data_IF_284303429702
#
_entry.id   IF_284303429702
#
_cell.length_a   1.000
_cell.length_b   1.000
_cell.length_c   1.000
_cell.angle_alpha   90.00
_cell.angle_beta   90.00
_cell.angle_gamma   90.00
#
_symmetry.space_group_name_H-M   'P 1'
#
loop_
_entity.id
_entity.type
_entity.pdbx_description
1 polymer ?
#
# COMPACT_ATOMS: atom_id res chain seq x y z
N UNK A 1 -4.65 19.72 2.44
CA UNK A 1 -3.51 20.03 3.20
C UNK A 1 -3.38 19.07 4.45
N UNK A 2 -4.75 19.03 5.07
CA UNK A 2 -4.70 18.68 6.42
C UNK A 2 -5.34 16.73 6.05
N UNK A 3 -5.82 16.25 4.96
CA UNK A 3 -6.01 15.17 4.37
C UNK A 3 -4.38 14.22 4.22
N UNK A 4 -3.97 14.99 3.49
CA UNK A 4 -2.39 14.30 3.38
C UNK A 4 -1.20 14.46 4.33
N UNK A 5 -1.28 15.60 5.24
CA UNK A 5 -1.02 15.54 6.98
C UNK A 5 -1.26 14.44 7.45
N UNK A 6 -2.47 13.55 7.74
CA UNK A 6 -2.77 12.95 8.31
C UNK A 6 -3.35 11.66 7.63
N UNK A 7 -2.45 11.20 6.36
CA UNK A 7 -2.73 10.02 6.21
C UNK A 7 -1.20 9.55 5.23
N UNK A 8 -0.20 10.85 5.41
CA UNK A 8 1.34 10.27 4.54
C UNK A 8 2.56 11.20 5.62
N UNK A 9 3.57 10.96 5.25
CA UNK A 9 4.70 11.46 6.05
C UNK A 9 5.01 12.74 5.42
N UNK A 10 4.25 13.64 4.24
CA UNK A 10 4.13 14.89 4.26
C UNK A 10 3.71 15.85 4.69
N UNK A 11 4.35 17.05 5.39
CA UNK A 11 3.89 18.15 6.35
C UNK A 11 4.42 19.61 5.33
N UNK A 12 3.11 20.21 5.19
CA UNK A 12 3.03 21.11 4.79
C UNK A 12 3.32 22.91 6.00
N UNK A 13 4.32 22.97 5.91
CA UNK A 13 4.62 24.71 6.81
C UNK A 13 4.15 26.07 5.43
N UNK A 14 3.54 26.97 6.16
CA UNK A 14 3.74 28.12 6.18
C UNK A 14 5.38 29.06 5.47
N UNK A 15 5.06 29.27 4.20
CA UNK A 15 6.41 29.52 4.05
C UNK A 15 7.04 31.26 4.68
N UNK A 16 8.28 31.15 4.88
CA UNK A 16 9.14 32.25 5.14
C UNK A 16 10.35 32.60 4.77
N UNK A 17 11.19 31.88 4.71
CA UNK A 17 12.45 32.29 3.82
C UNK A 17 13.09 31.02 2.50
N UNK A 18 11.87 29.93 2.75
CA UNK A 18 12.23 29.05 1.96
C UNK A 18 12.53 29.06 0.40
N UNK A 19 13.68 28.99 -0.29
CA UNK A 19 13.38 29.31 -1.51
C UNK A 19 13.13 28.41 -2.77
N UNK A 20 12.29 27.71 -2.71
CA UNK A 20 11.51 26.73 -3.27
C UNK A 20 10.19 26.50 -2.23
N UNK A 21 8.86 26.66 -3.17
CA UNK A 21 7.47 26.53 -2.42
C UNK A 21 6.24 26.46 -3.56
N UNK A 22 5.45 26.35 -2.57
CA UNK A 22 4.32 25.82 -3.41
C UNK A 22 3.46 27.20 -2.83
N UNK A 23 2.43 27.88 -4.00
CA UNK A 23 1.46 28.72 -4.20
C UNK A 23 0.32 28.11 -4.52
N UNK A 24 -0.70 27.77 -3.28
CA UNK A 24 -2.26 28.04 -3.86
C UNK A 24 -2.78 29.22 -4.33
N UNK A 25 -2.99 29.23 -5.87
CA UNK A 25 -3.55 30.62 -6.49
C UNK A 25 -4.62 30.28 -7.46
N UNK A 26 -5.72 31.39 -6.94
CA UNK A 26 -6.73 31.05 -7.73
C UNK A 26 -6.42 30.94 -9.94
N UNK A 27 -7.31 29.97 -9.74
CA UNK A 27 -6.93 29.72 -11.35
C UNK A 27 -7.09 30.89 -12.64
N UNK A 28 -6.57 30.88 -13.70
CA UNK A 28 -6.91 32.10 -15.11
C UNK A 28 -7.96 31.53 -15.87
N UNK A 29 -8.40 30.82 -15.56
CA UNK A 29 -9.67 30.23 -16.22
C UNK A 29 -10.62 29.20 -15.20
N UNK A 30 -12.47 29.68 -15.53
CA UNK A 30 -13.38 29.02 -14.68
C UNK A 30 -12.87 27.37 -14.79
N UNK A 31 -12.98 26.31 -13.11
CA UNK A 31 -13.01 25.27 -13.71
C UNK A 31 -11.60 24.41 -13.61
N UNK A 32 -10.51 25.07 -13.67
CA UNK A 32 -9.19 24.80 -13.85
C UNK A 32 -8.68 23.91 -12.56
N UNK A 33 -8.30 23.28 -12.03
CA UNK A 33 -7.09 22.82 -11.37
C UNK A 33 -6.09 22.00 -11.77
N UNK A 34 -4.95 22.32 -11.54
CA UNK A 34 -3.44 22.15 -12.00
C UNK A 34 -2.41 22.28 -10.97
N UNK A 35 -1.68 21.64 -11.58
CA UNK A 35 -0.27 21.31 -10.79
C UNK A 35 0.85 20.76 -11.65
N UNK A 36 2.26 21.60 -11.24
CA UNK A 36 3.21 20.84 -11.57
C UNK A 36 3.53 19.08 -11.06
N UNK A 37 4.66 18.18 -11.91
CA UNK A 37 4.46 16.93 -10.98
C UNK A 37 6.09 16.99 -10.04
N UNK A 38 6.17 17.36 -9.38
CA UNK A 38 7.01 17.48 -8.63
C UNK A 38 7.33 18.72 -8.16
N UNK A 39 9.00 19.51 -7.31
CA UNK A 39 9.15 19.88 -6.94
C UNK A 39 10.12 20.71 -8.26
N UNK A 40 9.54 22.00 -8.85
CA UNK A 40 10.17 22.31 -10.36
C UNK A 40 11.10 23.74 -9.88
N UNK A 41 10.83 23.99 -8.18
CA UNK A 41 12.34 24.96 -8.14
C UNK A 41 11.31 26.51 -7.79
N UNK A 42 11.60 27.50 -7.25
CA UNK A 42 10.99 28.87 -7.23
C UNK A 42 9.43 28.77 -6.58
N UNK A 43 8.85 29.79 -7.00
CA UNK A 43 7.58 29.83 -6.54
C UNK A 43 6.69 28.62 -8.02
N UNK A 44 6.08 27.77 -7.13
CA UNK A 44 5.16 26.70 -8.11
C UNK A 44 3.52 26.96 -7.69
N UNK A 45 3.02 27.57 -8.66
CA UNK A 45 1.44 27.25 -8.74
C UNK A 45 0.68 26.06 -8.68
N UNK A 46 -0.01 25.90 -7.53
CA UNK A 46 -1.08 24.69 -7.18
C UNK A 46 -2.23 25.69 -7.92
N UNK A 47 -2.82 25.54 -8.57
CA UNK A 47 -3.82 26.46 -9.38
C UNK A 47 -5.49 25.56 -8.56
N UNK A 48 -6.40 26.67 -7.75
CA UNK A 48 -7.19 25.88 -6.90
C UNK A 48 -8.60 27.18 -7.07
N UNK A 49 -9.21 27.28 -8.04
CA UNK A 49 -10.43 27.66 -8.57
C UNK A 49 -11.24 26.70 -7.93
N UNK A 50 -12.65 26.86 -8.41
CA UNK A 50 -13.63 26.52 -8.37
C UNK A 50 -13.55 24.90 -8.07
N UNK A 51 -12.32 24.41 -7.44
CA UNK A 51 -11.84 22.71 -7.42
C UNK A 51 -12.82 22.50 -6.22
N UNK A 52 -12.98 20.95 -6.24
CA UNK A 52 -13.66 20.27 -4.67
C UNK A 52 -12.42 19.97 -4.34
N UNK A 53 -12.37 19.56 -2.47
CA UNK A 53 -11.41 19.33 -1.61
C UNK A 53 -10.75 17.97 -2.47
N UNK A 54 -11.26 17.31 -3.28
CA UNK A 54 -10.57 16.04 -3.56
C UNK A 54 -9.76 16.48 -4.79
N UNK A 55 -10.55 17.60 -5.70
CA UNK A 55 -9.07 17.92 -6.83
C UNK A 55 -8.52 18.49 -6.52
N UNK A 56 -8.42 19.38 -5.57
CA UNK A 56 -6.96 20.12 -4.91
C UNK A 56 -5.92 18.83 -3.91
N UNK A 57 -6.84 17.80 -3.42
CA UNK A 57 -5.72 16.63 -3.24
C UNK A 57 -5.27 15.86 -4.60
N UNK A 58 -5.63 15.80 -5.42
CA UNK A 58 -5.14 15.35 -6.69
C UNK A 58 -3.93 16.51 -7.32
N UNK A 59 -3.92 17.45 -7.13
CA UNK A 59 -2.86 18.08 -7.69
C UNK A 59 -1.84 18.81 -6.22
N UNK A 60 -1.97 18.34 -5.11
CA UNK A 60 -1.03 18.19 -4.14
C UNK A 60 -0.49 16.81 -4.45
N UNK A 61 -1.08 15.94 -5.06
CA UNK A 61 -0.11 14.93 -5.42
C UNK A 61 0.52 15.13 -6.85
N UNK A 62 0.14 15.67 -7.37
CA UNK A 62 1.01 16.43 -8.56
C UNK A 62 2.29 16.70 -8.04
N UNK A 63 2.00 17.89 -7.17
CA UNK A 63 3.00 19.23 -6.67
C UNK A 63 3.83 18.02 -5.75
N UNK A 64 3.46 16.86 -4.45
CA UNK A 64 4.35 15.72 -3.96
C UNK A 64 5.40 15.59 -5.02
N UNK A 65 4.85 14.78 -6.81
CA UNK A 65 5.83 14.48 -7.52
C UNK A 65 4.64 12.94 -8.16
N UNK A 66 3.38 12.75 -8.49
CA UNK A 66 2.94 11.74 -8.74
C UNK A 66 2.42 11.89 -10.33
N UNK A 67 2.23 11.54 -11.39
CA UNK A 67 2.09 11.50 -12.25
C UNK A 67 0.47 10.65 -12.16
N UNK A 68 -0.44 10.99 -13.48
CA UNK A 68 -1.44 10.16 -13.49
C UNK A 68 -1.47 8.96 -13.26
N UNK A 69 -2.33 7.82 -12.73
CA UNK A 69 -1.96 6.36 -12.49
C UNK A 69 -2.19 5.90 -13.84
N UNK A 70 -3.36 6.46 -14.96
CA UNK A 70 -3.71 5.61 -15.98
C UNK A 70 -2.26 5.95 -17.04
N UNK A 71 -1.17 6.69 -16.49
CA UNK A 71 -0.01 6.90 -17.22
C UNK A 71 1.06 6.15 -16.91
N UNK A 72 1.04 5.17 -16.17
CA UNK A 72 2.24 4.19 -15.82
C UNK A 72 2.67 3.57 -16.90
N UNK A 73 3.46 2.78 -16.97
CA UNK A 73 4.13 2.37 -17.93
C UNK A 73 3.44 0.40 -18.04
N UNK A 74 2.93 0.17 -17.17
CA UNK A 74 2.07 -0.88 -17.21
C UNK A 74 0.72 -1.17 -17.43
N UNK A 75 0.19 -0.01 -17.72
CA UNK A 75 -1.11 0.71 -17.67
C UNK A 75 -1.91 -0.53 -18.62
N UNK A 76 -1.41 -0.71 -19.74
CA UNK A 76 -1.93 -1.17 -21.17
C UNK A 76 -2.57 -2.59 -20.44
N UNK A 77 -2.05 -3.59 -19.56
CA UNK A 77 -2.29 -4.71 -18.67
C UNK A 77 -3.86 -4.45 -18.10
N UNK A 78 -3.97 -3.13 -17.33
CA UNK A 78 -4.84 -2.78 -16.68
C UNK A 78 -6.17 -1.86 -17.36
N UNK A 79 -5.89 -1.13 -18.11
CA UNK A 79 -6.69 -0.38 -18.78
C UNK A 79 -6.97 -0.44 -20.53
N UNK A 80 -7.83 -0.27 -21.16
CA UNK A 80 -7.95 0.17 -22.67
C UNK A 80 -8.04 1.91 -23.02
N UNK A 81 -7.18 2.25 -23.18
CA UNK A 81 -7.48 4.27 -24.09
C UNK A 81 -7.96 4.01 -25.25
N UNK A 82 -9.50 4.34 -25.62
CA UNK A 82 -10.29 4.68 -26.53
C UNK A 82 -9.53 5.60 -27.03
N UNK A 83 -8.79 6.13 -27.83
CA UNK A 83 -8.41 7.39 -28.61
C UNK A 83 -9.37 8.22 -29.62
N UNK A 84 -10.27 7.17 -30.22
CA UNK A 84 -10.72 7.95 -31.07
C UNK A 84 -12.31 8.47 -30.25
N UNK A 85 -12.35 8.49 -28.93
CA UNK A 85 -13.43 8.96 -27.90
C UNK A 85 -12.38 10.06 -27.71
N UNK A 86 -11.07 10.47 -27.86
CA UNK A 86 -10.68 11.58 -26.73
C UNK A 86 -10.44 12.77 -27.44
N UNK A 87 -10.65 13.98 -27.23
CA UNK A 87 -10.63 15.89 -27.70
C UNK A 87 -9.28 15.46 -28.27
N UNK A 88 -9.11 16.13 -30.05
CA UNK A 88 -7.87 15.34 -30.95
C UNK A 88 -6.55 16.02 -30.26
N UNK A 89 -6.95 16.98 -29.47
CA UNK A 89 -5.82 18.48 -29.50
C UNK A 89 -4.95 17.82 -28.37
N UNK A 90 -3.52 18.66 -28.86
CA UNK A 90 -2.49 17.62 -28.13
C UNK A 90 -2.33 17.55 -26.79
N UNK A 91 -2.69 18.43 -25.81
CA UNK A 91 -2.80 18.79 -24.64
C UNK A 91 -3.78 17.66 -24.09
N UNK A 92 -5.05 17.65 -24.73
CA UNK A 92 -6.21 16.22 -24.29
C UNK A 92 -5.05 15.34 -24.34
N UNK A 93 -5.35 14.86 -25.60
CA UNK A 93 -4.71 13.76 -25.72
C UNK A 93 -3.41 13.04 -25.12
N UNK A 94 -2.63 14.27 -24.88
CA UNK A 94 -1.03 13.60 -24.06
C UNK A 94 -1.48 13.42 -23.02
N UNK A 95 -2.41 13.55 -22.22
CA UNK A 95 -2.64 13.44 -20.80
C UNK A 95 -3.13 11.77 -20.54
N UNK A 96 -2.90 10.82 -21.27
CA UNK A 96 -3.52 9.80 -21.66
C UNK A 96 -1.96 8.83 -22.10
N UNK A 97 -0.97 9.56 -22.25
CA UNK A 97 0.53 9.02 -22.86
C UNK A 97 0.83 8.55 -21.78
N UNK A 98 1.73 7.27 -21.65
CA UNK A 98 2.57 6.87 -20.63
C UNK A 98 3.91 8.14 -20.66
N UNK A 99 4.65 7.98 -18.93
CA UNK A 99 5.52 8.83 -19.14
C UNK A 99 6.67 8.55 -19.71
N UNK A 100 6.95 6.90 -20.20
CA UNK A 100 7.69 6.82 -21.00
C UNK A 100 8.43 7.20 -22.37
N UNK A 101 6.81 7.12 -22.74
CA UNK A 101 6.53 7.26 -23.99
C UNK A 101 6.55 9.26 -24.51
N UNK A 102 6.76 10.26 -23.26
CA UNK A 102 7.02 11.43 -23.18
C UNK A 102 8.51 11.62 -22.70
N UNK A 103 9.20 10.43 -22.76
CA UNK A 103 10.50 10.57 -22.09
C UNK A 103 11.08 11.40 -20.68
N UNK A 104 9.90 10.52 -20.23
CA UNK A 104 10.07 11.71 -19.15
C UNK A 104 10.46 10.58 -17.54
N UNK A 105 10.92 10.86 -16.32
CA UNK A 105 12.13 9.89 -15.28
C UNK A 105 10.62 9.83 -14.94
N UNK A 106 10.47 8.33 -14.09
CA UNK A 106 9.69 7.51 -12.85
C UNK A 106 9.67 6.90 -12.99
N UNK A 107 8.85 5.83 -11.79
CA UNK A 107 9.05 4.53 -11.56
C UNK A 107 7.58 3.97 -11.59
N UNK A 108 7.13 3.08 -11.70
CA UNK A 108 5.48 2.34 -11.42
C UNK A 108 5.75 2.36 -10.01
N UNK A 109 4.95 2.83 -8.91
CA UNK A 109 4.92 2.10 -7.99
C UNK A 109 3.50 1.34 -7.22
N UNK A 110 4.42 -0.25 -6.34
CA UNK A 110 3.16 -0.92 -6.48
C UNK A 110 2.00 -0.90 -7.25
N UNK A 111 1.42 -2.20 -7.14
CA UNK A 111 0.05 -2.30 -8.29
C UNK A 111 -0.80 -1.57 -8.58
N UNK A 112 -1.05 -1.38 -10.00
CA UNK A 112 -2.12 -0.40 -10.18
C UNK A 112 -3.12 -0.18 -9.33
N UNK A 113 -3.45 0.72 -9.27
CA UNK A 113 -4.90 1.56 -8.52
C UNK A 113 -6.07 2.10 -8.77
N UNK A 114 -7.02 1.32 -9.28
CA UNK A 114 -8.37 1.93 -9.89
C UNK A 114 -9.07 2.96 -9.21
N UNK A 115 -8.67 2.56 -7.71
CA UNK A 115 -9.14 3.92 -6.84
C UNK A 115 -7.94 5.23 -6.41
N UNK A 116 -6.63 5.28 -7.12
CA UNK A 116 -6.17 6.18 -6.66
C UNK A 116 -7.09 7.90 -7.04
N UNK A 117 -6.66 8.53 -6.28
CA UNK A 117 -7.32 10.02 -6.54
C UNK A 117 -6.49 10.23 -7.84
N UNK A 118 -5.46 9.50 -8.25
CA UNK A 118 -4.49 10.02 -9.66
C UNK A 118 -4.97 9.65 -11.09
N UNK A 119 -6.19 8.73 -10.65
CA UNK A 119 -6.71 7.95 -11.83
C UNK A 119 -7.70 8.97 -12.53
N UNK A 120 -7.48 9.24 -13.82
CA UNK A 120 -9.02 9.89 -14.60
C UNK A 120 -10.14 9.16 -14.51
N UNK A 121 -11.22 9.31 -14.30
CA UNK A 121 -12.60 8.80 -14.75
C UNK A 121 -12.93 8.21 -16.50
N UNK A 122 -14.38 7.34 -16.17
CA UNK A 122 -14.23 6.57 -17.22
C UNK A 122 -14.39 7.55 -18.90
N UNK A 123 -15.00 9.24 -18.47
CA UNK A 123 -14.89 9.52 -19.89
C UNK A 123 -13.82 11.13 -19.83
N UNK A 124 -13.17 11.28 -19.22
CA UNK A 124 -12.33 11.98 -19.00
C UNK A 124 -11.93 12.23 -20.56
N UNK A 125 -12.07 13.91 -21.09
CA UNK A 125 -11.66 14.76 -22.36
C UNK A 125 -12.30 13.84 -23.14
N UNK A 126 -13.76 13.49 -23.26
CA UNK A 126 -14.32 12.75 -24.21
C UNK A 126 -14.71 13.89 -25.13
N UNK A 127 -14.87 13.67 -26.75
CA UNK A 127 -15.25 14.57 -27.24
C UNK A 127 -16.81 14.14 -27.97
N UNK A 128 -16.95 13.06 -27.63
CA UNK A 128 -18.31 12.39 -27.75
C UNK A 128 -19.40 11.55 -26.96
N UNK A 129 -18.54 11.88 -25.74
CA UNK A 129 -19.60 11.60 -24.88
C UNK A 129 -19.20 9.74 -24.27
N UNK A 130 -18.35 8.85 -24.86
CA UNK A 130 -18.11 7.90 -25.07
C UNK A 130 -16.91 7.73 -24.02
N UNK A 131 -16.94 6.02 -23.45
CA UNK A 131 -15.71 6.09 -22.64
C UNK A 131 -14.03 6.73 -23.00
N UNK A 132 -13.63 6.98 -22.77
CA UNK A 132 -11.98 7.24 -23.22
C UNK A 132 -10.99 6.64 -22.76
N UNK A 133 -11.32 5.78 -21.26
CA UNK A 133 -10.66 4.80 -20.44
C UNK A 133 -11.67 3.72 -19.94
N UNK A 134 -10.82 2.68 -20.27
CA UNK A 134 -12.15 1.14 -19.87
C UNK A 134 -11.43 0.43 -19.04
N UNK A 135 -11.63 0.22 -18.29
CA UNK A 135 -10.96 -0.77 -17.18
C UNK A 135 -11.04 -2.44 -18.01
N UNK A 136 -9.92 -3.43 -17.64
CA UNK A 136 -9.82 -4.51 -18.28
C UNK A 136 -10.99 -5.68 -17.13
N UNK A 137 -10.83 -5.08 -16.02
CA UNK A 137 -11.15 -5.32 -14.91
C UNK A 137 -12.85 -5.45 -14.68
N UNK A 138 -13.17 -6.34 -14.63
CA UNK A 138 -15.16 -6.21 -14.57
C UNK A 138 -15.29 -5.98 -12.92
N UNK A 139 -16.12 -5.10 -13.16
CA UNK A 139 -16.70 -4.59 -11.31
C UNK A 139 -15.60 -3.43 -10.48
N UNK A 140 -14.92 -3.27 -11.23
CA UNK A 140 -13.96 -1.39 -10.80
C UNK A 140 -14.57 -0.35 -11.13
N UNK A 141 -14.39 0.48 -10.42
CA UNK A 141 -14.58 1.79 -10.53
C UNK A 141 -13.30 2.20 -10.72
N UNK A 142 -13.33 3.44 -11.55
CA UNK A 142 -12.16 4.70 -11.84
C UNK A 142 -12.57 6.07 -11.95
N UNK A 143 -11.56 7.11 -11.48
CA UNK A 143 -11.91 8.25 -11.41
C UNK A 143 -12.41 9.07 -10.04
N UNK A 144 -12.43 7.97 -8.99
CA UNK A 144 -12.86 8.76 -7.73
C UNK A 144 -12.16 10.26 -7.06
N UNK A 145 -12.65 11.19 -6.44
CA UNK A 145 -12.39 12.29 -5.93
C UNK A 145 -12.59 12.48 -4.59
N UNK A 146 -12.47 11.67 -3.79
CA UNK A 146 -13.21 11.34 -1.95
C UNK A 146 -11.93 12.13 -1.56
N UNK A 147 -10.73 11.29 -1.40
CA UNK A 147 -9.33 11.41 -0.96
C UNK A 147 -8.29 10.08 -1.51
N UNK A 148 -7.27 10.37 -1.05
CA UNK A 148 -5.79 9.32 -1.37
C UNK A 148 -6.59 7.91 -0.92
N UNK A 149 -6.23 7.19 -1.50
CA UNK A 149 -6.38 5.67 -1.73
C UNK A 149 -5.10 4.79 -0.97
N UNK A 150 -5.46 3.77 -0.80
CA UNK A 150 -4.30 2.83 -0.20
C UNK A 150 -3.07 2.80 -0.71
N UNK A 151 -3.01 3.11 -2.18
CA UNK A 151 -1.36 3.12 -3.01
C UNK A 151 -1.69 4.36 -3.33
N UNK A 152 -1.95 5.39 -3.10
CA UNK A 152 -1.48 6.41 -3.36
C UNK A 152 -0.64 6.84 -2.34
N UNK A 153 -1.25 6.82 -0.85
CA UNK A 153 -0.99 6.69 0.43
C UNK A 153 0.33 5.74 0.54
N UNK A 154 0.66 4.41 0.08
CA UNK A 154 1.96 3.84 0.10
C UNK A 154 3.22 4.72 -0.85
N UNK A 155 2.95 4.85 -1.98
CA UNK A 155 3.73 5.61 -3.28
C UNK A 155 3.74 6.61 -1.94
N UNK A 156 3.23 7.44 -1.79
CA UNK A 156 3.74 8.77 -0.83
C UNK A 156 4.67 8.77 0.35
N UNK A 157 4.55 7.23 0.96
CA UNK A 157 5.83 6.74 2.14
C UNK A 157 7.19 6.41 1.55
N UNK A 158 7.07 5.84 0.32
CA UNK A 158 7.77 5.41 -0.60
C UNK A 158 9.03 6.62 -1.07
N UNK A 159 7.95 7.71 -1.67
CA UNK A 159 8.51 9.00 -2.16
C UNK A 159 9.41 9.68 -1.52
N UNK A 160 8.60 10.10 0.19
CA UNK A 160 9.38 10.72 1.41
C UNK A 160 10.86 10.02 1.53
N UNK A 161 11.36 9.24 1.19
CA UNK A 161 12.73 8.76 1.49
C UNK A 161 13.42 8.25 0.18
N UNK A 162 13.85 9.77 -1.20
CA UNK A 162 15.23 9.00 -2.02
C UNK A 162 16.48 8.94 -1.52
N UNK A 163 16.92 7.79 -1.16
CA UNK A 163 18.46 7.55 -0.99
C UNK A 163 19.33 7.05 0.34
N UNK A 164 18.10 6.84 1.36
CA UNK A 164 18.46 6.22 2.44
C UNK A 164 17.92 4.92 2.74
N UNK A 165 18.84 4.21 3.61
CA UNK A 165 18.54 2.96 4.59
C UNK A 165 17.35 3.67 5.63
N UNK A 166 16.43 3.77 5.38
CA UNK A 166 15.23 4.02 6.22
C UNK A 166 14.01 3.08 5.46
N UNK A 167 14.01 2.37 6.39
CA UNK A 167 12.21 1.65 6.90
C UNK A 167 11.49 2.21 6.44
N UNK A 168 10.83 1.88 4.96
CA UNK A 168 9.82 2.01 4.38
C UNK A 168 9.14 1.78 4.15
N UNK A 169 8.23 0.55 5.32
CA UNK A 169 7.52 -0.12 5.35
C UNK A 169 6.06 0.88 6.52
N UNK A 170 5.12 0.65 5.88
CA UNK A 170 4.01 1.24 6.65
C UNK A 170 4.21 1.18 8.22
N UNK A 171 3.95 1.70 9.49
CA UNK A 171 3.54 2.03 10.05
C UNK A 171 2.67 2.19 10.87
N UNK A 172 2.66 2.14 12.43
CA UNK A 172 1.59 2.34 13.33
C UNK A 172 2.06 3.17 14.52
N UNK A 173 0.78 4.27 14.39
CA UNK A 173 1.36 5.60 15.10
C UNK A 173 0.48 5.75 16.20
N UNK A 174 1.14 5.84 17.50
CA UNK A 174 0.50 6.33 18.97
C UNK A 174 0.61 7.33 19.07
N UNK A 175 -0.22 7.88 19.34
CA UNK A 175 -0.63 9.93 19.62
C UNK A 175 -1.24 9.84 20.77
N UNK A 176 -0.36 10.96 21.71
CA UNK A 176 -0.93 11.57 22.71
C UNK A 176 -2.25 11.98 23.39
N UNK A 177 -2.50 12.63 22.14
CA UNK A 177 -3.79 13.22 21.66
C UNK A 177 -5.03 12.58 20.95
N UNK A 178 -6.27 12.46 21.53
CA UNK A 178 -7.10 12.07 20.48
C UNK A 178 -7.48 12.96 19.16
N UNK A 179 -8.13 12.23 18.39
CA UNK A 179 -8.03 12.57 16.82
C UNK A 179 -6.45 12.51 16.14
N UNK A 180 -5.39 11.86 16.37
CA UNK A 180 -4.33 11.42 16.37
C UNK A 180 -3.26 13.15 16.25
N UNK A 181 -3.96 13.47 17.13
CA UNK A 181 -3.41 15.14 17.59
C UNK A 181 -2.12 14.58 18.55
N UNK A 182 -1.51 15.94 18.83
CA UNK A 182 -0.10 15.92 20.01
C UNK A 182 1.10 15.46 19.74
N UNK A 183 1.95 14.74 20.79
CA UNK A 183 2.98 13.97 20.33
C UNK A 183 3.10 12.65 19.52
N UNK A 184 3.59 12.06 19.13
CA UNK A 184 3.42 10.88 18.59
C UNK A 184 4.82 9.85 18.01
N UNK A 185 4.43 8.67 18.24
CA UNK A 185 5.26 7.79 17.97
C UNK A 185 5.09 6.27 16.77
N UNK A 186 6.16 6.36 16.04
CA UNK A 186 5.39 5.36 14.96
C UNK A 186 6.12 4.11 15.38
N UNK A 187 5.95 2.82 14.90
CA UNK A 187 6.72 1.48 15.19
C UNK A 187 6.47 0.81 14.17
N UNK A 188 7.32 0.13 13.90
CA UNK A 188 7.22 -1.22 12.80
C UNK A 188 6.88 -2.26 13.04
N UNK A 189 6.68 -3.11 12.48
CA UNK A 189 6.53 -4.78 12.69
C UNK A 189 7.81 -5.22 13.69
N UNK A 190 7.04 -5.74 14.58
CA UNK A 190 7.78 -6.05 15.98
C UNK A 190 7.50 -6.08 16.92
N UNK A 191 7.95 -6.54 18.36
CA UNK A 191 8.06 -6.32 19.70
C UNK A 191 8.15 -4.49 20.45
N UNK A 192 7.40 -4.18 20.94
CA UNK A 192 8.30 -2.38 20.98
C UNK A 192 7.50 -2.61 22.88
N UNK A 193 8.42 -2.10 23.69
CA UNK A 193 7.81 -1.78 25.41
C UNK A 193 8.50 -0.74 25.45
N UNK A 194 7.81 -0.23 26.42
CA UNK A 194 8.31 1.41 27.04
C UNK A 194 9.03 0.94 27.91
N UNK A 195 10.78 2.11 27.81
CA UNK A 195 11.65 1.73 28.75
C UNK A 195 12.05 2.90 29.17
N UNK A 196 11.90 3.37 30.95
CA UNK A 196 12.32 4.37 31.85
C UNK A 196 11.31 5.26 31.56
N UNK A 197 10.07 4.76 31.30
CA UNK A 197 8.82 5.74 31.56
C UNK A 197 8.43 6.64 30.06
N UNK A 198 9.17 5.99 28.97
CA UNK A 198 8.70 6.85 27.73
C UNK A 198 8.94 5.40 26.85
N UNK A 199 8.15 5.84 26.13
CA UNK A 199 7.27 4.73 24.79
C UNK A 199 7.90 5.55 22.97
N UNK A 200 9.39 5.58 23.00
CA UNK A 200 9.97 6.31 22.15
C UNK A 200 9.82 7.73 22.44
N UNK A 201 9.30 8.51 21.41
CA UNK A 201 8.96 10.28 21.69
C UNK A 201 7.75 9.99 22.67
N UNK A 202 7.26 9.64 23.07
CA UNK A 202 5.88 9.59 23.57
C UNK A 202 6.18 9.06 25.52
N UNK A 203 5.35 9.34 26.41
CA UNK A 203 5.30 9.14 27.89
C UNK A 203 4.44 7.31 27.98
N UNK A 204 5.21 7.03 28.46
CA UNK A 204 4.38 5.38 28.89
C UNK A 204 3.09 5.71 29.46
N UNK A 205 2.55 5.15 29.00
CA UNK A 205 0.81 5.08 29.33
C UNK A 205 -0.21 6.26 29.11
N UNK A 206 0.80 7.17 27.95
CA UNK A 206 -0.30 8.80 27.51
C UNK A 206 -0.75 8.11 26.34
N UNK A 207 -0.70 7.00 25.53
CA UNK A 207 -1.24 7.33 24.49
C UNK A 207 -3.30 7.54 24.08
N UNK A 208 -3.44 8.47 23.41
CA UNK A 208 -4.83 8.26 23.37
C UNK A 208 -5.76 8.05 22.03
N UNK A 209 -4.68 7.76 20.98
CA UNK A 209 -5.36 7.74 19.59
C UNK A 209 -3.93 6.67 19.03
N UNK A 210 -4.47 5.99 18.06
CA UNK A 210 -3.71 4.85 17.29
C UNK A 210 -4.38 5.13 15.77
N UNK A 211 -3.00 5.26 15.11
CA UNK A 211 -3.13 5.24 13.42
C UNK A 211 -2.25 4.06 12.93
N UNK A 212 -3.46 3.01 12.26
CA UNK A 212 -3.15 1.74 11.95
C UNK A 212 -3.23 2.01 10.12
N UNK A 213 -2.15 1.55 9.19
CA UNK A 213 -2.25 1.38 8.13
C UNK A 213 -2.56 0.29 7.94
N UNK A 214 -3.38 0.14 6.47
CA UNK A 214 -4.46 -1.43 5.81
C UNK A 214 -3.03 -2.15 5.95
N UNK A 215 -3.13 -3.26 6.14
CA UNK A 215 -2.19 -4.72 6.09
C UNK A 215 -1.24 -4.47 7.23
N UNK A 216 -1.63 -4.17 8.33
CA UNK A 216 -1.18 -4.10 9.76
C UNK A 216 -2.30 -4.16 10.95
N UNK A 217 -1.71 -5.41 11.88
CA UNK A 217 -2.35 -5.43 13.22
C UNK A 217 -1.73 -5.19 14.22
N UNK A 218 -1.98 -5.12 15.36
CA UNK A 218 -1.16 -4.88 16.50
C UNK A 218 -2.10 -4.85 17.37
N UNK A 219 -1.31 -5.77 18.28
CA UNK A 219 -1.14 -6.34 19.71
C UNK A 219 -0.97 -5.09 20.65
N UNK A 220 -1.62 -5.23 21.96
CA UNK A 220 -1.07 -4.04 22.89
C UNK A 220 -1.19 -3.88 24.39
N UNK A 221 -0.61 -4.31 25.11
CA UNK A 221 -0.82 -4.36 26.60
C UNK A 221 -1.10 -3.14 27.30
N UNK A 222 -1.54 -3.35 28.61
CA UNK A 222 -0.86 -2.41 29.74
C UNK A 222 -0.05 -3.31 30.83
N UNK A 223 0.73 -2.54 31.39
CA UNK A 223 1.72 -2.95 32.29
C UNK A 223 0.95 -3.29 33.60
N UNK A 224 1.07 -4.53 34.07
CA UNK A 224 0.48 -5.31 35.24
C UNK A 224 1.00 -6.50 35.75
N UNK A 225 0.30 -7.29 36.50
CA UNK A 225 0.62 -8.99 36.84
C UNK A 225 -0.85 -9.88 36.27
N UNK A 226 -1.64 -9.12 35.64
CA UNK A 226 -2.90 -9.68 34.70
C UNK A 226 -2.57 -9.40 33.43
N UNK A 227 -2.07 -8.56 32.99
CA UNK A 227 -1.29 -7.93 31.27
C UNK A 227 -2.72 -8.09 30.07
N UNK A 228 -3.66 -7.49 30.33
CA UNK A 228 -4.63 -7.71 29.72
C UNK A 228 -4.32 -7.05 27.89
N UNK A 229 -5.04 -7.99 27.27
CA UNK A 229 -4.76 -7.92 25.61
C UNK A 229 -5.37 -7.72 24.53
N UNK A 230 -5.51 -6.75 23.90
CA UNK A 230 -5.99 -6.53 22.54
C UNK A 230 -5.42 -6.24 21.14
N UNK A 231 -6.28 -6.93 20.35
CA UNK A 231 -5.90 -6.26 18.86
C UNK A 231 -6.96 -5.09 18.18
N UNK A 232 -5.63 -4.52 17.42
CA UNK A 232 -6.30 -3.20 16.54
C UNK A 232 -6.58 -3.46 15.09
N UNK A 233 -7.27 -3.61 14.37
CA UNK A 233 -6.88 -3.97 12.52
C UNK A 233 -6.84 -2.23 11.95
N UNK A 234 -7.55 -1.57 12.81
CA UNK A 234 -8.30 -0.02 12.19
C UNK A 234 -7.86 0.99 12.98
N UNK A 235 -7.36 1.87 12.58
CA UNK A 235 -7.04 3.18 13.37
C UNK A 235 -8.25 3.98 14.48
N UNK A 236 -7.93 4.07 15.26
CA UNK A 236 -8.91 4.16 16.77
C UNK A 236 -8.62 5.74 17.08
N UNK A 237 -9.44 6.73 16.33
CA UNK A 237 -9.13 8.22 16.80
C UNK A 237 -9.53 8.55 18.15
N UNK A 238 -9.90 7.63 19.20
CA UNK A 238 -10.40 7.98 20.70
C UNK A 238 -10.00 6.44 20.46
N UNK A 239 -8.83 5.98 21.58
CA UNK A 239 -9.52 4.81 22.67
C UNK A 239 -10.16 4.50 23.56
N UNK A 240 -10.55 3.99 23.85
CA UNK A 240 -11.55 3.52 25.17
C UNK A 240 -10.55 2.85 26.55
N UNK A 241 -10.87 3.06 27.74
CA UNK A 241 -11.03 2.30 28.96
C UNK A 241 -11.17 0.77 28.37
N UNK A 242 -9.59 0.05 28.58
CA UNK A 242 -8.78 0.66 29.50
C UNK A 242 -7.88 0.31 28.45
N UNK A 243 -7.73 0.91 27.61
CA UNK A 243 -6.56 1.18 26.91
C UNK A 243 -6.46 2.55 26.76
N UNK A 244 -6.70 3.48 26.74
CA UNK A 244 -6.58 5.25 27.17
C UNK A 244 -5.67 5.61 28.18
N UNK A 245 -4.37 5.81 27.89
CA UNK A 245 -3.58 6.25 28.79
C UNK A 245 -3.16 5.27 29.51
N UNK A 246 -2.85 4.14 28.80
CA UNK A 246 -2.62 3.00 29.73
C UNK A 246 -1.53 1.47 28.62
N UNK A 247 -1.40 2.10 27.53
CA UNK A 247 -0.53 1.32 26.42
C UNK A 247 0.76 1.42 26.98
N UNK A 248 1.14 0.16 27.58
CA UNK A 248 2.87 0.07 27.73
C UNK A 248 3.95 -0.73 26.99
N UNK A 249 3.48 -1.66 26.23
CA UNK A 249 3.96 -2.23 24.76
C UNK A 249 2.83 -2.68 24.11
N UNK A 250 3.39 -3.11 22.72
CA UNK A 250 2.45 -3.32 21.54
C UNK A 250 3.38 -4.58 20.50
N UNK A 251 3.09 -5.11 19.92
CA UNK A 251 3.58 -5.89 18.94
C UNK A 251 2.89 -5.11 17.35
N UNK A 252 3.19 -4.90 16.86
CA UNK A 252 3.30 -4.52 15.51
C UNK A 252 3.45 -6.06 14.54
N UNK A 253 2.51 -6.06 13.66
CA UNK A 253 2.59 -7.40 13.23
C UNK A 253 2.21 -7.03 11.31
N UNK A 254 2.41 -7.42 9.80
CA UNK A 254 1.74 -7.53 8.56
C UNK A 254 0.48 -8.22 9.12
N UNK A 255 -0.94 -7.89 8.46
CA UNK A 255 -1.85 -8.88 7.86
C UNK A 255 -2.68 -8.42 7.03
N UNK A 256 -3.82 -9.27 6.79
CA UNK A 256 -4.56 -9.02 5.69
C UNK A 256 -5.49 -8.38 6.06
N UNK A 257 -6.08 -7.11 5.17
CA UNK A 257 -7.40 -6.26 5.54
C UNK A 257 -8.18 -6.60 4.18
N UNK A 258 -9.45 -7.00 4.20
CA UNK A 258 -10.45 -6.90 3.09
C UNK A 258 -11.61 -6.09 3.31
N UNK A 259 -12.04 -5.51 2.09
CA UNK A 259 -13.05 -4.81 2.09
C UNK A 259 -14.40 -5.51 1.54
N UNK A 260 -15.72 -4.69 2.24
CA UNK A 260 -16.61 -5.04 1.26
C UNK A 260 -17.01 -4.62 -0.22
N UNK A 261 -16.09 -3.34 -0.30
CA UNK A 261 -16.49 -2.55 -1.41
C UNK A 261 -15.16 -2.93 -2.79
N UNK A 262 -15.06 -2.85 -3.99
CA UNK A 262 -14.34 -3.11 -5.06
C UNK A 262 -13.17 -1.94 -4.55
N UNK A 263 -12.08 -1.87 -5.57
CA UNK A 263 -10.92 -1.31 -5.06
C UNK A 263 -10.07 -0.85 -3.49
N UNK A 264 -10.63 -1.41 -3.02
CA UNK A 264 -10.21 -1.17 -1.36
C UNK A 264 -10.42 -0.30 -0.64
N UNK A 265 -11.54 -0.02 -0.41
CA UNK A 265 -12.23 1.17 0.01
C UNK A 265 -13.67 0.64 0.76
N UNK A 266 -14.00 1.67 1.74
CA UNK A 266 -15.44 1.24 2.70
C UNK A 266 -15.25 0.26 3.92
N UNK A 267 -15.56 -0.18 4.06
CA UNK A 267 -16.07 -1.34 5.13
C UNK A 267 -14.64 -2.61 5.08
N UNK A 268 -13.89 -2.25 6.20
CA UNK A 268 -12.88 -3.53 5.96
C UNK A 268 -12.74 -4.06 7.60
N UNK A 269 -12.08 -5.01 7.52
CA UNK A 269 -11.72 -5.88 8.22
C UNK A 269 -10.31 -6.26 7.76
N UNK A 270 -9.32 -6.94 9.40
CA UNK A 270 -8.38 -7.04 9.07
C UNK A 270 -7.99 -8.45 9.85
N UNK A 271 -6.92 -9.26 9.47
CA UNK A 271 -6.77 -10.76 9.84
C UNK A 271 -5.41 -10.91 9.63
N UNK A 272 -5.20 -11.36 10.96
CA UNK A 272 -3.16 -11.92 10.83
C UNK A 272 -3.69 -13.37 10.49
N UNK A 273 -1.96 -13.86 10.81
CA UNK A 273 -1.73 -15.18 10.35
C UNK A 273 -2.50 -16.07 10.94
N UNK A 274 -3.23 -16.87 10.27
CA UNK A 274 -4.33 -18.34 10.50
C UNK A 274 -5.03 -18.61 9.66
N UNK A 275 -6.28 -19.20 10.70
CA UNK A 275 -7.81 -19.71 9.79
C UNK A 275 -8.72 -18.84 10.22
N UNK A 276 -9.48 -18.30 9.51
CA UNK A 276 -10.80 -17.91 9.66
C UNK A 276 -12.25 -17.68 9.11
N UNK A 277 -12.74 -18.37 10.55
CA UNK A 277 -14.31 -18.52 9.31
C UNK A 277 -15.48 -17.61 10.18
N UNK A 278 -16.26 -17.85 8.98
CA UNK A 278 -17.55 -16.54 9.67
C UNK A 278 -18.26 -17.45 10.86
N UNK A 279 -18.56 -18.98 10.14
CA UNK A 279 -19.46 -19.27 11.92
C UNK A 279 -18.79 -19.40 13.44
N UNK A 280 -17.77 -19.16 13.05
CA UNK A 280 -16.66 -18.63 14.29
C UNK A 280 -16.99 -17.15 14.82
N UNK A 281 -17.56 -16.54 14.30
CA UNK A 281 -18.28 -15.19 14.35
C UNK A 281 -16.80 -14.17 14.24
N UNK A 282 -15.63 -14.95 12.93
CA UNK A 282 -14.52 -14.20 13.38
C UNK A 282 -14.44 -13.08 12.04
N UNK A 283 -16.08 -13.20 11.35
CA UNK A 283 -16.66 -12.13 9.69
C UNK A 283 -17.18 -10.88 10.83
N UNK A 284 -17.48 -10.60 11.53
CA UNK A 284 -17.95 -10.05 12.39
C UNK A 284 -18.17 -8.28 11.82
N UNK A 285 -17.12 -7.42 11.60
CA UNK A 285 -17.39 -6.09 11.18
C UNK A 285 -17.45 -6.54 9.57
N UNK A 286 -16.73 -7.44 8.52
CA UNK A 286 -17.03 -7.29 7.28
C UNK A 286 -18.17 -8.37 6.56
N UNK A 287 -18.76 -9.24 7.63
CA UNK A 287 -19.63 -10.09 7.30
C UNK A 287 -19.59 -11.26 6.59
N UNK A 288 -20.18 -12.20 6.52
CA UNK A 288 -19.84 -13.59 5.80
C UNK A 288 -20.48 -13.45 4.12
N UNK A 289 -19.66 -13.54 3.48
CA UNK A 289 -19.47 -13.48 1.88
C UNK A 289 -20.01 -12.27 1.54
N UNK A 290 -18.89 -11.14 2.14
CA UNK A 290 -19.33 -9.80 1.55
C UNK A 290 -17.83 -9.32 0.83
N UNK A 291 -17.05 -9.96 0.91
CA UNK A 291 -15.79 -9.83 0.26
C UNK A 291 -15.61 -9.47 -1.07
N UNK A 292 -15.31 -8.06 -1.23
CA UNK A 292 -15.01 -7.65 -2.52
C UNK A 292 -13.63 -6.88 -3.28
N UNK A 293 -12.85 -6.84 -2.28
CA UNK A 293 -11.09 -6.87 -2.42
C UNK A 293 -10.80 -6.74 -1.35
N UNK A 294 -9.14 -6.78 -1.34
CA UNK A 294 -8.46 -7.10 -0.18
C UNK A 294 -7.01 -6.45 -0.91
N UNK A 295 -6.04 -6.33 0.63
CA UNK A 295 -4.37 -6.06 0.39
C UNK A 295 -4.24 -7.38 1.62
N UNK A 296 -3.25 -7.62 0.26
CA UNK A 296 -2.28 -8.71 1.14
C UNK A 296 -0.57 -8.14 1.23
N UNK A 297 -0.06 -7.67 2.22
CA UNK A 297 1.23 -7.32 2.75
C UNK A 297 2.19 -8.12 2.34
N UNK A 298 3.91 -7.50 1.67
CA UNK A 298 4.58 -7.85 1.75
C UNK A 298 5.02 -9.23 2.41
N UNK A 299 5.44 -10.44 1.94
CA UNK A 299 5.80 -11.19 3.24
C UNK A 299 4.07 -12.39 3.79
N UNK A 300 3.41 -12.31 3.07
CA UNK A 300 2.09 -12.91 3.17
C UNK A 300 1.86 -13.15 1.62
N UNK A 301 0.58 -14.11 1.67
CA UNK A 301 -0.45 -14.66 0.72
C UNK A 301 -1.50 -14.57 1.61
N UNK A 302 -2.43 -14.43 0.85
CA UNK A 302 -4.16 -14.79 1.83
C UNK A 302 -4.95 -15.59 0.31
N UNK A 303 -5.83 -16.62 1.29
CA UNK A 303 -6.13 -17.56 0.47
C UNK A 303 -7.83 -17.32 1.04
N UNK A 304 -8.87 -17.21 -0.22
CA UNK A 304 -10.43 -17.13 0.21
C UNK A 304 -10.64 -18.16 -0.15
N UNK A 305 -11.57 -18.81 0.58
CA UNK A 305 -12.66 -20.24 0.38
C UNK A 305 -14.15 -19.54 0.27
N UNK A 306 -14.64 -20.09 -0.62
CA UNK A 306 -16.19 -20.53 -0.90
C UNK A 306 -17.26 -21.54 0.40
N UNK A 307 -16.36 -21.66 0.99
CA UNK A 307 -16.84 -22.63 2.28
C UNK A 307 -16.22 -22.82 2.74
N UNK A 308 -16.13 -22.87 4.46
CA UNK A 308 -15.54 -23.13 5.91
C UNK A 308 -14.87 -24.54 5.92
N UNK A 309 -15.55 -25.51 4.90
CA UNK A 309 -15.03 -27.08 5.09
C UNK A 309 -13.79 -27.61 3.98
N UNK A 310 -13.83 -26.62 2.91
CA UNK A 310 -12.96 -26.55 1.97
C UNK A 310 -13.29 -26.35 0.97
N UNK A 311 -14.32 -25.86 0.13
CA UNK A 311 -14.92 -25.62 -0.75
C UNK A 311 -13.92 -24.93 -1.98
N UNK A 312 -14.55 -24.01 -3.18
CA UNK A 312 -13.40 -23.36 -3.49
C UNK A 312 -12.53 -22.33 -3.61
N UNK A 313 -11.32 -22.55 -3.34
CA UNK A 313 -10.71 -21.20 -2.81
C UNK A 313 -9.39 -21.10 -3.79
N UNK A 314 -9.28 -19.59 -3.72
CA UNK A 314 -8.54 -18.74 -4.50
C UNK A 314 -7.12 -18.13 -3.58
N UNK A 315 -5.98 -18.09 -4.50
CA UNK A 315 -5.21 -17.34 -3.65
C UNK A 315 -4.73 -15.98 -3.60
N UNK A 316 -4.44 -15.11 -3.14
CA UNK A 316 -4.54 -13.47 -3.71
C UNK A 316 -3.01 -12.76 -2.70
N UNK A 317 -2.63 -11.89 -3.66
CA UNK A 317 -0.90 -11.70 -2.77
C UNK A 317 -1.47 -9.72 -3.51
N UNK A 318 -0.96 -9.20 -3.18
CA UNK A 318 -0.34 -7.78 -2.92
C UNK A 318 -1.64 -7.00 -2.94
N UNK A 319 -2.08 -6.04 -3.63
CA UNK A 319 -3.05 -5.26 -3.64
C UNK A 319 -4.56 -5.51 -4.65
N UNK A 320 -5.21 -5.89 -4.50
CA UNK A 320 -6.33 -7.03 -5.33
C UNK A 320 -7.74 -5.68 -5.22
N UNK A 321 -7.80 -5.10 -6.59
CA UNK A 321 -8.86 -4.19 -6.73
C UNK A 321 -10.52 -5.19 -6.70
N UNK A 322 -10.44 -6.07 -7.14
CA UNK A 322 -11.54 -7.03 -7.33
C UNK A 322 -11.45 -8.54 -7.38
N UNK A 323 -11.79 -9.35 -6.14
CA UNK A 323 -11.55 -10.31 -6.15
C UNK A 323 -12.20 -11.77 -7.17
N UNK A 324 -12.36 -11.40 -8.02
CA UNK A 324 -13.27 -12.06 -9.27
C UNK A 324 -14.62 -12.52 -8.61
N UNK A 325 -14.86 -13.12 -9.96
CA UNK A 325 -16.54 -13.20 -9.90
C UNK A 325 -16.76 -14.85 -9.38
N UNK A 326 -15.57 -15.44 -9.13
CA UNK A 326 -15.76 -16.62 -8.73
C UNK A 326 -16.16 -16.56 -6.69
N UNK A 327 -15.30 -15.53 -6.40
CA UNK A 327 -15.19 -15.24 -4.87
C UNK A 327 -15.92 -14.06 -4.36
N UNK A 328 -16.13 -13.59 -5.10
CA UNK A 328 -16.65 -11.64 -4.97
C UNK A 328 -17.86 -11.98 -4.50
N UNK A 329 -18.19 -11.28 -3.08
CA UNK A 329 -19.26 -11.77 -2.20
C UNK A 329 -19.54 -13.61 -1.95
N UNK A 330 -18.65 -14.06 -2.06
CA UNK A 330 -18.57 -15.68 -1.52
C UNK A 330 -18.02 -16.27 -0.53
N UNK A 331 -16.57 -15.70 -0.34
CA UNK A 331 -16.29 -15.92 0.79
C UNK A 331 -16.32 -16.02 2.37
N UNK A 332 -16.16 -17.56 2.61
CA UNK A 332 -17.18 -17.75 4.18
C UNK A 332 -15.40 -18.30 5.16
N UNK A 333 -14.53 -18.26 4.42
CA UNK A 333 -13.19 -18.52 5.00
C UNK A 333 -12.11 -17.55 4.55
N UNK A 334 -10.91 -17.20 5.20
CA UNK A 334 -9.49 -16.83 4.86
C UNK A 334 -8.25 -17.23 6.00
N UNK A 335 -7.82 -17.72 5.08
CA UNK A 335 -6.26 -17.98 5.56
C UNK A 335 -5.01 -17.61 5.25
N UNK A 336 -4.73 -16.73 6.21
CA UNK A 336 -3.57 -15.83 5.92
C UNK A 336 -2.34 -16.73 6.04
N UNK A 337 -1.27 -16.50 5.47
CA UNK A 337 -0.31 -17.76 5.77
C UNK A 337 1.18 -16.90 5.10
N UNK A 338 2.23 -16.84 5.78
CA UNK A 338 3.45 -16.27 5.55
C UNK A 338 4.13 -16.91 4.61
N UNK A 339 4.71 -15.67 3.77
CA UNK A 339 5.29 -16.05 2.29
C UNK A 339 6.55 -15.11 1.79
N UNK A 340 7.72 -15.42 0.79
CA UNK A 340 8.73 -14.27 0.63
C UNK A 340 8.17 -13.61 -0.35
N UNK A 341 7.83 -12.04 -0.51
CA UNK A 341 7.86 -11.50 -1.85
C UNK A 341 9.29 -10.68 -2.18
N UNK A 342 9.26 -11.12 -3.36
CA UNK A 342 10.16 -11.00 -3.98
C UNK A 342 10.21 -9.23 -5.00
N UNK A 343 11.15 -8.40 -5.24
CA UNK A 343 10.88 -7.33 -5.60
C UNK A 343 11.87 -6.85 -6.82
N UNK A 344 11.66 -6.63 -7.51
CA UNK A 344 12.23 -6.38 -9.36
C UNK A 344 13.77 -5.12 -9.02
N UNK A 345 13.02 -4.24 -7.79
CA UNK A 345 13.74 -3.04 -8.21
C UNK A 345 14.56 -3.56 -6.39
N UNK A 346 15.67 -2.36 -6.10
CA UNK A 346 16.04 -1.74 -4.38
C UNK A 346 14.76 -1.34 -3.97
N UNK A 347 15.08 -1.54 -2.61
CA UNK A 347 14.09 -1.28 -1.32
C UNK A 347 12.67 -1.23 -1.31
N UNK A 348 12.62 -2.68 -1.81
CA UNK A 348 10.98 -3.02 -1.82
C UNK A 348 10.58 -2.28 -3.09
N UNK A 349 10.97 -2.31 -4.32
CA UNK A 349 10.33 -1.34 -5.12
C UNK A 349 9.77 -2.25 -6.25
N UNK A 350 9.43 -1.40 -7.11
CA UNK A 350 8.71 -2.63 -8.96
C UNK A 350 7.83 -3.56 -8.26
N UNK A 351 7.57 -4.33 -9.53
CA UNK A 351 7.25 -5.70 -9.87
C UNK A 351 7.44 -6.29 -8.77
N UNK A 352 6.19 -7.01 -8.09
CA UNK A 352 6.40 -8.53 -6.93
C UNK A 352 5.80 -9.20 -7.09
N UNK A 353 6.19 -10.64 -6.36
CA UNK A 353 6.25 -12.11 -6.29
C UNK A 353 6.13 -12.63 -4.99
N UNK A 354 4.72 -13.38 -4.89
CA UNK A 354 5.10 -14.12 -3.27
C UNK A 354 4.93 -15.30 -2.95
N UNK A 355 5.88 -15.98 -2.73
CA UNK A 355 5.76 -17.80 -2.83
C UNK A 355 5.92 -18.24 -1.26
N UNK A 356 4.97 -19.07 -1.34
CA UNK A 356 4.71 -20.00 0.17
C UNK A 356 6.22 -20.72 -0.07
N UNK A 357 5.79 -21.73 1.16
CA UNK A 357 7.06 -22.46 1.19
C UNK A 357 6.99 -23.66 0.08
N UNK A 358 8.14 -23.74 -0.36
CA UNK A 358 8.67 -24.81 -1.58
C UNK A 358 9.68 -24.37 -1.96
N UNK A 359 9.89 -25.09 -3.55
CA UNK A 359 10.88 -24.87 -4.20
C UNK A 359 10.74 -24.31 -5.44
N UNK A 360 11.19 -23.21 -6.33
CA UNK A 360 10.56 -22.70 -7.30
C UNK A 360 11.90 -21.89 -8.28
N UNK A 361 11.37 -22.45 -9.69
CA UNK A 361 11.88 -22.12 -10.84
C UNK A 361 12.14 -20.75 -11.18
N UNK A 362 12.72 -19.54 -11.57
CA UNK A 362 12.03 -18.26 -12.67
C UNK A 362 11.22 -18.23 -12.91
N UNK A 363 10.46 -19.52 -13.48
CA UNK A 363 9.19 -19.60 -14.38
C UNK A 363 7.99 -18.91 -13.35
N UNK A 364 8.13 -19.43 -12.05
CA UNK A 364 7.74 -18.76 -10.42
C UNK A 364 7.36 -17.04 -10.73
N UNK A 365 8.43 -16.58 -10.64
CA UNK A 365 8.96 -15.08 -10.27
C UNK A 365 8.29 -14.34 -11.51
N UNK A 366 7.59 -14.56 -11.93
CA UNK A 366 6.55 -13.62 -12.87
C UNK A 366 5.29 -12.67 -12.01
N UNK A 367 5.96 -11.46 -12.23
CA UNK A 367 5.87 -10.64 -12.91
C UNK A 367 7.86 -10.12 -12.57
N UNK A 368 7.81 -11.02 -11.47
CA UNK A 368 9.54 -10.42 -11.80
C UNK A 368 10.58 -11.67 -12.32
N UNK A 369 11.58 -11.02 -13.12
CA UNK A 369 11.90 -11.76 -14.26
C UNK A 369 12.83 -12.31 -14.01
N UNK A 370 13.44 -12.82 -14.59
CA UNK A 370 14.62 -14.03 -14.69
C UNK A 370 15.50 -12.99 -14.25
N UNK A 371 16.24 -13.05 -13.63
CA UNK A 371 17.42 -12.41 -13.36
C UNK A 371 17.35 -10.40 -12.75
N UNK A 372 15.98 -10.08 -11.96
CA UNK A 372 15.74 -9.29 -11.95
C UNK A 372 15.95 -8.94 -10.47
N UNK A 373 15.91 -9.50 -9.81
CA UNK A 373 15.50 -9.86 -8.25
C UNK A 373 16.54 -8.63 -7.58
N UNK A 374 15.82 -7.34 -6.79
CA UNK A 374 16.51 -6.87 -6.55
C UNK A 374 16.50 -6.43 -4.67
N UNK A 375 15.71 -6.87 -4.30
CA UNK A 375 15.18 -6.78 -2.67
C UNK A 375 13.80 -8.09 -2.41
N UNK A 376 14.21 -8.09 -1.30
CA UNK A 376 12.73 -9.53 -0.19
C UNK A 376 11.95 -9.08 0.74
N UNK A 377 11.33 -9.63 0.91
CA UNK A 377 10.65 -9.82 2.23
C UNK A 377 10.41 -10.88 2.55
N UNK A 378 11.19 -11.39 3.60
CA UNK A 378 10.94 -13.24 4.13
C UNK A 378 10.01 -12.70 5.42
N UNK A 379 8.71 -13.37 5.19
CA UNK A 379 7.89 -13.21 6.55
C UNK A 379 8.19 -13.93 7.33
N UNK A 380 7.51 -13.92 8.45
CA UNK A 380 7.64 -14.21 9.64
C UNK A 380 7.89 -15.62 9.91
N UNK A 381 8.87 -16.24 10.55
CA UNK A 381 9.04 -17.54 11.03
C UNK A 381 9.77 -18.54 9.59
N UNK A 382 9.78 -17.88 8.46
CA UNK A 382 10.81 -18.61 7.21
C UNK A 382 11.95 -17.85 6.76
N UNK A 383 12.40 -18.77 6.48
CA UNK A 383 13.98 -18.24 5.69
C UNK A 383 13.66 -18.48 4.08
N UNK A 384 14.61 -17.82 3.21
CA UNK A 384 14.30 -18.20 1.47
C UNK A 384 16.24 -18.18 1.70
N UNK A 385 16.33 -19.28 0.69
CA UNK A 385 17.73 -19.34 0.12
C UNK A 385 17.65 -19.28 -1.47
N UNK A 386 17.84 -18.38 -1.96
CA UNK A 386 18.24 -17.65 -3.35
C UNK A 386 19.42 -17.85 -3.99
N UNK A 387 19.60 -18.62 -5.13
CA UNK A 387 20.44 -19.36 -5.76
C UNK A 387 20.80 -17.76 -7.38
N UNK A 388 21.93 -17.83 -7.68
CA UNK A 388 22.21 -17.86 -8.74
C UNK A 388 22.45 -19.12 -10.04
N UNK A 389 21.70 -19.18 -11.08
CA UNK A 389 21.24 -20.24 -11.25
C UNK A 389 20.27 -21.24 -11.17
N UNK A 390 19.63 -21.74 -12.46
CA UNK A 390 18.87 -22.57 -12.43
C UNK A 390 18.85 -23.83 -11.93
N UNK A 391 18.00 -24.43 -11.04
CA UNK A 391 17.99 -26.11 -10.23
C UNK A 391 18.78 -25.62 -9.06
N UNK A 392 19.25 -24.53 -8.65
CA UNK A 392 19.97 -24.17 -7.32
C UNK A 392 21.35 -25.10 -7.69
N UNK A 393 22.30 -24.88 -8.66
CA UNK A 393 23.30 -25.41 -9.17
C UNK A 393 24.49 -24.32 -9.12
N UNK A 394 24.80 -22.77 -8.83
CA UNK A 394 25.41 -21.48 -8.59
C UNK A 394 24.78 -21.36 -6.96
N UNK A 395 26.52 -20.08 -7.21
CA UNK A 395 26.32 -19.32 -5.97
C UNK A 395 24.54 -19.11 -4.90
N UNK A 396 24.60 -19.55 -3.80
CA UNK A 396 23.22 -19.13 -2.61
C UNK A 396 23.59 -18.34 -1.77
N UNK A 397 22.56 -17.32 -1.64
CA UNK A 397 22.88 -16.51 -0.27
C UNK A 397 21.25 -16.56 0.72
N UNK A 398 21.62 -16.50 1.82
CA UNK A 398 20.09 -17.27 2.82
C UNK A 398 19.79 -15.84 3.52
N UNK A 399 18.47 -15.37 3.27
CA UNK A 399 17.69 -14.35 3.46
C UNK A 399 17.00 -14.78 4.52
N UNK A 400 16.54 -13.53 5.67
CA UNK A 400 15.57 -13.04 6.81
C UNK A 400 14.96 -11.89 6.96
N UNK A 401 13.77 -12.07 7.19
CA UNK A 401 13.52 -10.15 7.10
C UNK A 401 13.00 -9.68 6.07
N UNK A 402 13.09 -8.32 6.21
CA UNK A 402 13.33 -7.00 5.06
C UNK A 402 14.95 -7.54 4.69
N UNK A 403 14.83 -7.72 3.47
CA UNK A 403 16.14 -6.97 2.59
C UNK A 403 15.85 -6.31 1.81
N UNK A 404 16.12 -4.95 1.77
CA UNK A 404 16.14 -4.03 0.84
C UNK A 404 17.27 -4.01 -0.41
N UNK A 405 18.18 -4.94 -0.01
CA UNK A 405 18.99 -4.90 -1.00
C UNK A 405 19.69 -6.37 -1.20
N UNK A 406 19.59 -7.60 -2.10
CA UNK A 406 20.10 -8.54 -2.26
C UNK A 406 21.53 -8.56 -2.20
N UNK A 407 22.30 -7.44 -2.21
CA UNK A 407 23.85 -7.66 -2.36
C UNK A 407 24.35 -7.86 -4.12
N UNK A 408 25.71 -7.28 -3.71
CA UNK A 408 26.10 -7.19 -5.53
C UNK A 408 26.51 -8.63 -5.66
N UNK A 409 26.13 -9.44 -5.08
CA UNK A 409 26.29 -10.78 -5.33
C UNK A 409 25.19 -11.78 -6.08
N UNK A 410 24.46 -11.32 -5.54
CA UNK A 410 22.81 -12.00 -5.94
C UNK A 410 22.16 -11.14 -6.86
N UNK A 411 22.30 -9.75 -7.14
CA UNK A 411 21.50 -8.51 -7.44
C UNK A 411 21.36 -9.02 -9.08
N UNK A 412 20.17 -9.04 -9.55
CA UNK A 412 19.66 -9.57 -10.67
C UNK A 412 20.30 -10.70 -11.26
N UNK A 413 20.47 -12.14 -10.56
CA UNK A 413 20.86 -12.79 -10.90
C UNK A 413 20.56 -14.46 -10.33
N UNK A 414 19.49 -13.88 -9.17
CA UNK A 414 18.34 -14.75 -9.10
C UNK A 414 17.48 -15.89 -9.95
N UNK A 415 17.55 -17.02 -9.99
CA UNK A 415 16.98 -17.35 -10.92
C UNK A 415 16.29 -19.01 -10.35
N UNK A 416 16.47 -19.18 -9.33
CA UNK A 416 16.37 -20.41 -8.31
C UNK A 416 15.75 -20.07 -6.89
N UNK A 417 14.82 -20.48 -6.16
CA UNK A 417 14.48 -20.56 -4.56
C UNK A 417 13.74 -21.68 -4.03
N UNK A 418 14.52 -21.64 -2.93
CA UNK A 418 13.79 -22.38 -1.62
C UNK A 418 13.61 -21.60 -0.46
N UNK A 419 12.00 -21.77 -0.16
CA UNK A 419 11.79 -21.17 1.04
C UNK A 419 11.13 -22.25 1.74
N UNK A 420 11.28 -22.01 3.06
CA UNK A 420 11.30 -23.04 4.59
C UNK A 420 11.03 -22.21 5.61
N UNK A 421 10.37 -23.31 6.39
CA UNK A 421 10.73 -22.61 7.93
C UNK A 421 11.87 -22.47 8.98
N UNK A 422 12.04 -21.61 8.88
CA UNK A 422 13.15 -20.85 9.39
C UNK A 422 13.69 -21.62 11.25
N UNK A 423 13.28 -23.24 11.02
CA UNK A 423 13.74 -23.83 12.35
C UNK A 423 15.12 -23.59 12.68
N UNK A 424 15.31 -22.55 13.65
CA UNK A 424 16.62 -22.51 14.33
C UNK A 424 16.46 -23.86 15.44
N UNK A 425 17.52 -24.68 15.42
CA UNK A 425 17.53 -25.89 16.30
C UNK A 425 17.45 -24.99 17.60
#
# INVERSE_FOLDING_TARGET
IAHWEANTPFRFVARTTEADFVTFTPGNLDDVCSSFVGRIGGDQAIEVDTCTAGRVIHEIGHAVGFYHEQTRYDRDTYVTINWANIQTSPDRSGNFRRYVDLGRDGADSGDYDYGSIMHYGTNAFSMNGQPTITPKQSGVTIGQRTGLSRGDIEAAFRLSSPGGTYDTGPKVTLHDGTSYSGTSQSFLPGYHAARNGTFGTLADNTASSIKIPPGMMVEVWTAGVDDPRTYFGTSQPSLTSPWNNSISALFVERAVTVYRESSQWGVSQTFRRGEWRANAGHFNVIGNDQISSLYVPPGLVAELCTSETGGTCQTYEGGVNYVGDAMNDKASMIRVKAAVTLFQEGNLWGNRKSLTPGTYGYGSFAPVQNNALSSLVVGDGLMATVCDGAGGAGPCEVYRGDVNYVGAAMNDKASWIRIETNTRP
#
